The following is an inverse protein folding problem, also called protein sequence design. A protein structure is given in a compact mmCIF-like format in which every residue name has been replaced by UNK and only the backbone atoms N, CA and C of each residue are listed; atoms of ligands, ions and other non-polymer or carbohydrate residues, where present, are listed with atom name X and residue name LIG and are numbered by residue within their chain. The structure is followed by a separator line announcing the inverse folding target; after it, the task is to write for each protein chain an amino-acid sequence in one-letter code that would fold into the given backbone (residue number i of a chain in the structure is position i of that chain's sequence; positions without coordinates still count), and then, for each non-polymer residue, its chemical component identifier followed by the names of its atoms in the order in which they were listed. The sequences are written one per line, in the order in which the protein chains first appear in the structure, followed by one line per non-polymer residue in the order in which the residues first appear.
data_IF_025042196940
#
_entry.id   IF_025042196940
#
_cell.length_a   1.000
_cell.length_b   1.000
_cell.length_c   1.000
_cell.angle_alpha   90.00
_cell.angle_beta   90.00
_cell.angle_gamma   90.00
#
_symmetry.space_group_name_H-M   'P 1'
#
loop_
_entity.id
_entity.type
_entity.pdbx_description
1 polymer ?
#
# COMPACT_ATOMS: atom_id res chain seq x y z
N UNK A 1 28.31 24.33 8.60
CA UNK A 1 27.78 24.79 7.69
C UNK A 1 27.32 24.28 6.77
N UNK A 2 28.42 23.39 6.08
CA UNK A 2 28.56 22.10 4.69
C UNK A 2 27.56 21.37 5.37
N UNK A 3 28.22 20.37 6.55
CA UNK A 3 27.95 19.21 7.03
C UNK A 3 26.01 19.17 7.37
N UNK A 4 25.98 20.21 8.01
CA UNK A 4 24.59 20.90 8.44
C UNK A 4 23.49 20.94 7.32
N UNK A 5 23.82 21.75 6.19
CA UNK A 5 23.05 21.97 4.53
C UNK A 5 22.88 20.41 3.97
N UNK A 6 23.93 19.52 4.13
CA UNK A 6 23.93 18.40 3.89
C UNK A 6 22.78 17.33 4.37
N UNK A 7 22.92 17.52 5.99
CA UNK A 7 21.91 16.90 6.90
C UNK A 7 20.16 17.04 6.42
N UNK A 8 20.00 18.42 6.44
CA UNK A 8 18.79 19.04 6.12
C UNK A 8 18.31 18.60 4.75
N UNK A 9 19.25 18.57 3.94
CA UNK A 9 18.58 18.17 2.44
C UNK A 9 18.39 16.37 2.40
N UNK A 10 19.08 15.65 3.12
CA UNK A 10 18.88 14.51 3.42
C UNK A 10 17.71 13.97 4.08
N UNK A 11 17.12 14.69 5.28
CA UNK A 11 16.11 14.84 5.50
C UNK A 11 14.89 15.26 5.08
N UNK A 12 14.78 16.09 3.90
CA UNK A 12 13.62 16.63 3.15
C UNK A 12 13.60 15.03 2.01
N UNK A 13 14.84 14.93 1.72
CA UNK A 13 14.57 13.69 0.61
C UNK A 13 13.91 12.31 1.26
N UNK A 14 14.11 11.91 2.90
CA UNK A 14 13.44 11.22 3.60
C UNK A 14 11.86 11.41 3.63
N UNK A 15 11.47 12.47 3.52
CA UNK A 15 10.47 13.03 3.95
C UNK A 15 9.03 12.68 2.66
N UNK A 16 8.77 11.33 2.77
CA UNK A 16 7.29 11.04 1.80
C UNK A 16 6.39 12.36 1.53
N UNK A 17 5.95 13.15 2.59
CA UNK A 17 4.66 14.61 1.92
C UNK A 17 5.38 15.13 0.91
N UNK A 18 7.18 15.43 0.85
CA UNK A 18 7.67 16.59 -0.12
C UNK A 18 7.35 15.65 -1.33
N UNK A 19 7.83 14.61 -1.76
CA UNK A 19 7.62 13.58 -2.78
C UNK A 19 6.21 13.75 -3.44
N UNK A 20 5.25 12.87 -2.67
CA UNK A 20 3.48 13.01 -2.75
C UNK A 20 3.36 14.37 -3.30
N UNK A 21 3.87 15.40 -2.21
CA UNK A 21 3.11 17.02 -3.08
C UNK A 21 3.57 17.40 -4.43
N UNK A 22 5.61 16.96 -4.82
CA UNK A 22 6.05 17.20 -5.68
C UNK A 22 5.75 16.41 -7.25
N UNK A 23 4.95 14.88 -6.75
CA UNK A 23 4.87 14.22 -7.81
C UNK A 23 3.16 14.81 -7.98
N UNK A 24 2.36 15.13 -7.27
CA UNK A 24 0.60 15.95 -7.90
C UNK A 24 1.22 17.09 -8.79
N UNK A 25 1.96 17.97 -8.20
CA UNK A 25 2.22 19.19 -8.54
C UNK A 25 3.02 18.99 -10.23
N UNK A 26 3.61 18.17 -10.54
CA UNK A 26 4.00 17.90 -11.23
C UNK A 26 3.13 17.74 -12.35
N UNK A 27 2.69 16.55 -11.96
CA UNK A 27 1.61 15.41 -12.59
C UNK A 27 0.38 17.07 -12.95
N UNK A 28 0.01 17.59 -12.35
CA UNK A 28 -1.07 19.16 -12.82
C UNK A 28 -0.50 20.00 -14.00
N UNK A 29 0.50 20.11 -13.82
CA UNK A 29 1.31 21.51 -14.57
C UNK A 29 1.83 20.82 -15.83
N UNK A 30 2.15 19.61 -15.83
CA UNK A 30 2.90 18.71 -16.95
C UNK A 30 1.58 18.52 -17.62
N UNK A 31 1.14 18.08 -17.36
CA UNK A 31 0.19 16.71 -17.71
C UNK A 31 0.58 16.09 -18.80
N UNK A 32 2.10 14.91 -18.22
CA UNK A 32 2.73 14.16 -19.08
C UNK A 32 2.48 13.08 -18.87
N UNK A 33 1.52 11.79 -19.67
CA UNK A 33 2.18 10.52 -18.98
C UNK A 33 3.22 10.00 -19.61
N UNK A 34 4.12 9.76 -19.31
CA UNK A 34 5.24 8.74 -19.83
C UNK A 34 4.59 7.66 -20.38
N UNK A 35 4.81 6.94 -22.14
CA UNK A 35 4.72 5.85 -22.72
C UNK A 35 5.14 5.15 -21.31
N UNK A 36 4.85 3.37 -21.08
CA UNK A 36 4.64 2.48 -20.20
C UNK A 36 4.60 3.02 -18.66
N UNK A 37 4.11 4.01 -18.23
CA UNK A 37 3.31 4.45 -16.97
C UNK A 37 2.51 3.29 -16.19
N UNK A 38 1.81 2.73 -16.36
CA UNK A 38 1.06 0.95 -16.14
C UNK A 38 2.66 0.22 -15.62
N UNK A 39 3.27 0.02 -16.67
CA UNK A 39 4.60 -1.05 -16.36
C UNK A 39 5.54 -0.52 -14.87
N UNK A 40 5.94 0.84 -15.15
CA UNK A 40 6.38 1.46 -14.44
C UNK A 40 5.76 1.67 -13.00
N UNK A 41 4.76 1.69 -12.98
CA UNK A 41 3.70 1.84 -11.51
C UNK A 41 3.46 0.70 -11.09
N UNK A 42 3.74 -0.76 -11.75
CA UNK A 42 3.36 -2.18 -11.39
C UNK A 42 4.93 -2.19 -10.65
N UNK A 43 6.14 -1.77 -11.66
CA UNK A 43 7.57 -2.27 -10.87
C UNK A 43 7.53 -1.39 -9.62
N UNK A 44 7.47 -0.34 -9.36
CA UNK A 44 7.37 0.38 -8.47
C UNK A 44 7.05 0.34 -7.59
N UNK A 45 5.89 -0.57 -7.53
CA UNK A 45 4.74 -1.14 -6.71
C UNK A 45 5.01 -2.75 -5.92
N UNK A 46 5.45 -3.19 -6.74
CA UNK A 46 6.80 -4.71 -6.62
C UNK A 46 7.52 -4.24 -5.17
N UNK A 47 8.78 -3.62 -5.86
CA UNK A 47 10.03 -2.47 -5.52
C UNK A 47 9.27 -2.30 -3.79
N UNK A 48 8.47 -1.55 -3.54
CA UNK A 48 7.62 -0.77 -2.41
C UNK A 48 7.44 -1.58 -1.69
N UNK A 49 6.47 -2.64 -2.30
CA UNK A 49 6.18 -3.63 -1.51
C UNK A 49 6.79 -4.53 -0.92
N UNK A 50 8.47 -5.08 -1.79
CA UNK A 50 9.25 -5.89 -1.32
C UNK A 50 9.45 -5.28 -0.33
N UNK A 51 10.22 -4.00 -0.32
CA UNK A 51 10.99 -3.10 1.12
C UNK A 51 10.46 -3.11 1.83
N UNK A 52 9.24 -2.93 1.67
CA UNK A 52 8.09 -2.60 3.10
C UNK A 52 8.11 -3.86 3.83
N UNK A 53 7.95 -4.84 3.12
CA UNK A 53 7.24 -6.37 3.79
C UNK A 53 8.78 -6.72 4.47
N UNK A 54 9.59 -6.66 4.26
CA UNK A 54 10.98 -7.15 4.08
C UNK A 54 11.29 -6.79 5.91
N UNK A 55 10.60 -5.53 6.42
CA UNK A 55 10.58 -5.49 8.05
C UNK A 55 9.48 -6.42 8.79
N UNK A 56 8.76 -7.13 8.51
CA UNK A 56 7.40 -7.89 8.73
C UNK A 56 7.81 -8.91 9.39
N UNK A 57 8.06 -9.26 10.75
CA UNK A 57 7.83 -10.29 11.13
C UNK A 57 7.27 -11.62 11.13
N UNK A 58 6.91 -12.40 10.51
CA UNK A 58 6.23 -13.73 10.27
C UNK A 58 6.35 -14.72 11.88
N UNK A 59 4.93 -14.83 13.07
CA UNK A 59 5.15 -15.35 13.93
C UNK A 59 4.42 -15.11 15.29
N UNK A 60 4.23 -14.04 14.86
CA UNK A 60 3.23 -13.25 16.33
C UNK A 60 1.75 -14.04 16.27
N UNK A 61 1.98 -14.55 17.07
CA UNK A 61 -0.03 -15.55 17.42
C UNK A 61 -0.53 -14.02 17.56
N UNK A 62 -1.53 -13.88 16.58
CA UNK A 62 -2.96 -12.72 16.83
C UNK A 62 -4.22 -13.20 17.52
N UNK A 63 -5.04 -12.80 18.51
CA UNK A 63 -5.86 -13.06 19.25
C UNK A 63 -6.89 -12.46 18.22
N UNK A 64 -8.09 -13.67 17.74
CA UNK A 64 -9.07 -14.36 16.99
C UNK A 64 -10.02 -12.95 17.38
N UNK A 65 -10.46 -12.18 18.28
CA UNK A 65 -11.16 -11.09 18.73
C UNK A 65 -10.10 -9.87 18.01
N UNK A 66 -9.11 -9.86 17.78
CA UNK A 66 -8.41 -8.87 17.47
C UNK A 66 -7.91 -9.08 15.22
N UNK A 67 -8.23 -10.56 15.31
CA UNK A 67 -8.54 -10.44 13.48
C UNK A 67 -9.70 -10.73 13.32
N UNK A 68 -10.85 -10.44 13.85
CA UNK A 68 -12.27 -10.21 13.62
C UNK A 68 -12.63 -8.96 13.54
N UNK A 69 -11.43 -8.02 14.55
CA UNK A 69 -11.96 -6.31 14.77
C UNK A 69 -11.04 -5.80 13.28
N UNK A 70 -9.88 -6.61 13.20
CA UNK A 70 -8.83 -5.92 12.19
C UNK A 70 -9.52 -6.45 10.80
N UNK A 71 -10.18 -7.34 10.54
CA UNK A 71 -10.98 -7.53 8.99
C UNK A 71 -12.03 -6.82 9.15
N UNK A 72 -13.25 -6.95 10.00
CA UNK A 72 -13.62 -5.79 10.00
C UNK A 72 -13.97 -3.97 9.34
N UNK A 73 -12.62 -3.60 10.37
CA UNK A 73 -12.41 -2.32 10.27
C UNK A 73 -11.90 -2.19 8.51
N UNK A 74 -11.12 -3.20 8.07
CA UNK A 74 -10.65 -3.30 6.86
C UNK A 74 -11.60 -3.04 6.00
N UNK A 75 -12.62 -4.29 6.19
CA UNK A 75 -13.63 -4.46 4.70
C UNK A 75 -14.74 -4.56 5.27
N UNK A 76 -15.23 -3.90 6.05
CA UNK A 76 -16.69 -3.60 6.09
C UNK A 76 -16.86 -1.79 6.75
N UNK A 77 -16.35 -1.50 8.15
CA UNK A 77 -16.26 -0.14 8.02
C UNK A 77 -15.85 0.90 7.03
N UNK A 78 -14.26 0.58 6.90
CA UNK A 78 -13.43 1.69 5.97
C UNK A 78 -14.07 1.65 4.76
N UNK A 79 -14.45 0.39 4.37
CA UNK A 79 -15.50 0.50 2.52
C UNK A 79 -16.37 1.39 2.91
N UNK A 80 -17.05 0.91 3.51
CA UNK A 80 -19.02 1.47 3.80
C UNK A 80 -18.49 3.53 3.45
N UNK A 81 -17.75 3.78 4.45
CA UNK A 81 -17.33 5.01 4.55
C UNK A 81 -16.52 5.62 3.28
N UNK A 82 -15.60 4.92 2.41
CA UNK A 82 -15.10 5.56 1.49
C UNK A 82 -15.82 5.27 0.19
N UNK A 83 -17.00 4.22 0.11
CA UNK A 83 -17.24 4.02 -0.90
C UNK A 83 -19.09 5.31 -0.84
N UNK A 84 -19.15 5.84 0.55
CA UNK A 84 -20.14 6.90 0.42
C UNK A 84 -20.61 8.09 -0.51
N UNK A 85 -19.20 8.73 -0.57
CA UNK A 85 -19.13 10.04 -1.99
C UNK A 85 -19.31 9.55 -2.92
N UNK A 86 -18.65 7.95 -3.43
CA UNK A 86 -19.26 6.88 -4.86
C UNK A 86 -20.55 7.40 -5.36
N UNK A 87 -21.65 6.71 -4.11
CA UNK A 87 -22.95 6.92 -4.26
C UNK A 87 -23.94 8.23 -4.52
N UNK A 88 -23.24 9.47 -4.40
CA UNK A 88 -23.57 10.84 -3.96
C UNK A 88 -22.92 11.64 -5.75
N UNK A 89 -21.82 10.68 -6.18
CA UNK A 89 -21.76 10.92 -7.65
C UNK A 89 -22.66 10.57 -8.70
N UNK A 90 -23.03 8.96 -8.37
CA UNK A 90 -24.06 8.94 -9.21
C UNK A 90 -23.13 8.03 -10.84
N UNK A 91 -22.15 8.05 -10.80
CA UNK A 91 -21.08 7.54 -12.10
C UNK A 91 -20.91 6.35 -11.82
N UNK A 92 -20.71 5.56 -12.73
CA UNK A 92 -20.15 4.29 -13.06
C UNK A 92 -18.89 3.88 -12.86
N UNK A 93 -18.33 4.69 -13.53
CA UNK A 93 -16.92 4.66 -13.34
C UNK A 93 -16.65 5.23 -11.96
N UNK A 94 -17.01 6.19 -11.42
CA UNK A 94 -16.59 6.95 -10.14
C UNK A 94 -16.85 5.28 -9.36
N UNK A 95 -17.89 5.02 -9.05
CA UNK A 95 -18.17 3.73 -8.30
C UNK A 95 -17.46 2.46 -8.48
N UNK A 96 -16.93 2.21 -10.12
CA UNK A 96 -16.03 0.86 -9.87
C UNK A 96 -14.46 1.31 -9.62
N UNK A 97 -13.71 2.61 -9.73
CA UNK A 97 -12.67 3.43 -9.36
C UNK A 97 -12.61 3.00 -8.03
N UNK A 98 -13.94 3.63 -6.86
CA UNK A 98 -14.17 3.18 -5.69
C UNK A 98 -13.88 1.58 -4.78
N UNK A 99 -15.02 0.81 -5.67
CA UNK A 99 -14.72 -0.32 -5.11
C UNK A 99 -13.50 -1.13 -5.44
N UNK A 100 -12.80 -1.04 -6.59
CA UNK A 100 -11.27 -1.32 -6.75
C UNK A 100 -10.48 -0.79 -5.34
N UNK A 101 -10.52 0.34 -5.17
CA UNK A 101 -9.78 1.07 -4.29
C UNK A 101 -10.23 0.59 -2.70
N UNK A 102 -10.97 0.29 -2.39
CA UNK A 102 -11.49 -0.27 -1.04
C UNK A 102 -11.48 -1.89 -0.72
N UNK A 103 -11.36 -2.90 -1.72
CA UNK A 103 -11.21 -3.50 -2.01
C UNK A 103 -9.68 -4.11 -1.75
N UNK A 104 -9.43 -3.77 -2.17
CA UNK A 104 -7.52 -3.93 -2.42
C UNK A 104 -6.66 -3.88 -0.71
N UNK A 105 -5.77 -5.07 -0.59
CA UNK A 105 -5.18 -5.07 1.21
C UNK A 105 -4.43 -3.47 1.04
N UNK A 106 -4.71 -3.69 2.61
CA UNK A 106 -4.27 -2.50 3.21
C UNK A 106 -2.57 -1.31 2.93
N UNK A 107 -2.56 -0.48 3.06
CA UNK A 107 -1.48 0.29 2.64
C UNK A 107 -0.31 -0.33 3.36
N UNK A 108 0.67 -0.76 2.88
CA UNK A 108 2.21 -0.83 3.14
C UNK A 108 3.17 -0.14 4.40
N UNK A 109 2.66 0.96 4.22
CA UNK A 109 2.91 2.91 5.08
C UNK A 109 2.34 2.73 6.43
N UNK A 110 1.93 1.64 6.71
CA UNK A 110 0.43 1.55 7.78
C UNK A 110 1.40 1.19 9.32
N UNK A 111 2.57 0.32 8.83
CA UNK A 111 3.66 0.08 9.92
C UNK A 111 4.35 1.06 10.51
N UNK A 112 4.77 1.89 9.64
CA UNK A 112 5.61 3.62 9.54
C UNK A 112 4.80 4.24 10.32
N UNK A 113 3.63 4.57 9.74
CA UNK A 113 2.63 5.21 10.72
C UNK A 113 2.12 4.80 12.13
N UNK A 114 2.13 3.24 12.28
CA UNK A 114 2.24 3.41 13.57
C UNK A 114 3.07 3.34 14.36
N UNK A 115 4.23 3.42 14.55
CA UNK A 115 5.51 3.51 15.04
C UNK A 115 5.43 5.54 15.26
N UNK A 116 4.85 6.01 13.84
CA UNK A 116 5.06 7.42 14.29
C UNK A 116 3.64 8.17 15.59
N UNK A 117 2.80 7.19 15.58
CA UNK A 117 1.44 7.23 16.21
C UNK A 117 1.73 6.61 17.53
N UNK A 118 2.27 6.03 17.73
CA UNK A 118 2.86 4.79 19.28
C UNK A 118 1.68 4.37 19.35
N UNK A 119 1.43 3.96 18.54
CA UNK A 119 0.45 2.57 18.38
C UNK A 119 1.07 1.49 18.69
N UNK A 120 0.47 0.08 18.58
CA UNK A 120 0.81 -1.20 19.05
C UNK A 120 1.31 -1.75 17.49
N UNK A 121 2.86 -1.79 17.24
CA UNK A 121 3.26 -2.18 16.33
C UNK A 121 3.69 -3.93 15.81
N UNK A 122 3.36 -4.36 17.13
CA UNK A 122 3.16 -5.54 17.22
C UNK A 122 1.76 -6.22 16.47
N UNK A 123 0.66 -5.87 17.06
CA UNK A 123 -0.73 -5.90 16.48
C UNK A 123 -0.68 -4.91 14.92
N UNK A 124 0.15 -4.39 14.73
CA UNK A 124 0.10 -3.58 13.64
C UNK A 124 0.71 -4.46 12.34
N UNK A 125 1.84 -5.10 12.84
CA UNK A 125 2.67 -5.77 11.85
C UNK A 125 2.16 -7.61 11.57
N UNK A 126 1.40 -7.99 12.71
CA UNK A 126 0.41 -9.06 12.52
C UNK A 126 -0.78 -9.10 11.92
N UNK A 127 -1.56 -7.81 12.01
CA UNK A 127 -2.75 -7.53 11.48
C UNK A 127 -2.36 -7.29 10.09
N UNK A 128 -1.32 -6.29 9.57
CA UNK A 128 -1.00 -6.64 8.30
C UNK A 128 -0.56 -7.55 7.34
N UNK A 129 0.01 -8.65 8.04
CA UNK A 129 0.09 -10.05 7.40
C UNK A 129 -1.23 -10.55 7.31
N UNK A 130 -2.58 -10.77 8.46
CA UNK A 130 -3.32 -11.42 8.32
C UNK A 130 -4.20 -10.96 7.28
N UNK A 131 -3.94 -9.36 6.80
CA UNK A 131 -4.96 -8.92 6.00
C UNK A 131 -4.29 -8.80 4.78
N UNK A 132 -3.61 -9.31 4.54
CA UNK A 132 -2.92 -9.49 2.99
C UNK A 132 -2.92 -10.81 2.72
N UNK A 133 -2.98 -11.67 3.64
CA UNK A 133 -3.18 -13.07 3.46
C UNK A 133 -4.97 -13.11 3.20
N UNK A 134 -6.16 -12.53 3.65
CA UNK A 134 -7.25 -12.16 3.74
C UNK A 134 -7.52 -11.81 2.51
N UNK A 135 -6.78 -10.53 1.98
CA UNK A 135 -7.66 -10.09 0.63
C UNK A 135 -7.25 -11.03 -1.05
N UNK A 136 -6.15 -11.92 -0.19
CA UNK A 136 -6.24 -12.46 -1.46
C UNK A 136 -7.83 -13.52 -2.01
N UNK A 137 -8.83 -13.31 -0.60
CA UNK A 137 -10.19 -13.93 -1.25
C UNK A 137 -11.30 -12.98 -1.18
N UNK A 138 -10.49 -11.79 -0.26
CA UNK A 138 -11.33 -10.62 0.05
C UNK A 138 -11.52 -9.77 -1.00
N UNK A 139 -10.82 -9.46 -1.49
CA UNK A 139 -10.57 -8.25 -2.56
C UNK A 139 -11.42 -8.69 -3.84
N UNK A 140 -10.99 -9.97 -4.43
CA UNK A 140 -11.95 -10.63 -5.54
C UNK A 140 -13.43 -10.55 -4.81
N UNK A 141 -13.62 -10.88 -3.89
CA UNK A 141 -14.76 -10.83 -3.36
C UNK A 141 -15.89 -10.31 -3.47
N UNK A 142 -15.07 -8.93 -3.05
CA UNK A 142 -15.65 -7.57 -2.80
C UNK A 142 -15.58 -6.76 -4.43
N UNK A 143 -15.09 -6.85 -5.12
CA UNK A 143 -14.92 -6.47 -6.20
C UNK A 143 -16.12 -7.37 -7.17
N UNK A 144 -16.37 -8.72 -7.22
CA UNK A 144 -17.18 -9.15 -7.52
C UNK A 144 -18.71 -9.25 -7.12
N UNK A 145 -18.75 -8.68 -6.06
CA UNK A 145 -20.45 -8.49 -4.71
C UNK A 145 -20.55 -6.94 -5.51
N UNK A 146 -19.75 -6.26 -5.56
CA UNK A 146 -20.19 -4.72 -5.83
C UNK A 146 -20.00 -3.51 -6.70
N UNK A 147 -18.88 -4.78 -7.98
CA UNK A 147 -18.81 -4.10 -9.30
C UNK A 147 -19.16 -4.91 -10.27
N UNK A 148 -19.42 -6.26 -9.97
CA UNK A 148 -20.35 -7.31 -10.92
C UNK A 148 -19.20 -7.65 -11.85
N UNK A 149 -20.20 -7.63 -12.74
CA UNK A 149 -20.02 -7.80 -14.34
C UNK A 149 -18.94 -6.49 -14.91
N UNK A 150 -18.69 -5.58 -14.19
CA UNK A 150 -18.05 -4.36 -14.91
C UNK A 150 -16.65 -3.99 -14.78
N UNK A 151 -16.10 -5.06 -13.76
CA UNK A 151 -14.61 -5.38 -13.90
C UNK A 151 -14.34 -7.13 -13.99
N UNK A 152 -13.24 -7.35 -14.65
CA UNK A 152 -13.03 -9.09 -14.68
C UNK A 152 -12.35 -8.98 -13.23
N UNK A 153 -12.59 -9.84 -12.60
CA UNK A 153 -11.93 -10.67 -11.45
C UNK A 153 -10.78 -11.55 -11.59
N UNK A 154 -10.41 -11.40 -12.99
CA UNK A 154 -9.04 -12.93 -12.85
C UNK A 154 -8.06 -11.86 -12.80
N UNK A 155 -7.78 -10.56 -14.00
CA UNK A 155 -6.96 -9.57 -14.04
C UNK A 155 -6.62 -9.17 -12.66
N UNK A 156 -7.32 -8.63 -11.21
CA UNK A 156 -7.76 -8.89 -10.16
C UNK A 156 -6.85 -10.09 -9.10
N UNK A 157 -7.19 -11.00 -9.32
CA UNK A 157 -6.61 -12.28 -8.87
C UNK A 157 -5.08 -12.45 -9.11
N UNK A 158 -4.80 -12.17 -10.49
CA UNK A 158 -3.31 -12.50 -10.82
C UNK A 158 -2.77 -10.82 -10.22
N UNK A 159 -2.90 -10.04 -10.43
CA UNK A 159 -2.24 -8.92 -9.60
C UNK A 159 -2.06 -9.02 -8.37
N UNK A 160 -2.88 -9.39 -7.33
CA UNK A 160 -2.67 -9.75 -6.09
C UNK A 160 -1.82 -11.02 -6.27
N UNK A 161 -1.82 -11.83 -6.72
CA UNK A 161 -0.73 -12.96 -6.49
C UNK A 161 0.25 -12.78 -6.54
N UNK A 162 0.52 -11.97 -8.07
CA UNK A 162 2.16 -10.91 -8.72
C UNK A 162 2.77 -9.74 -7.22
N UNK A 163 1.29 -9.15 -6.95
CA UNK A 163 1.93 -8.15 -6.03
C UNK A 163 2.30 -8.13 -4.41
N UNK A 164 1.48 -9.65 -3.79
CA UNK A 164 1.54 -10.01 -2.35
C UNK A 164 2.58 -10.97 -2.48
N UNK A 165 1.89 -12.25 -2.93
CA UNK A 165 3.01 -13.74 -2.72
C UNK A 165 4.42 -13.29 -3.35
N UNK A 166 4.80 -12.60 -4.36
CA UNK A 166 6.05 -12.71 -4.95
C UNK A 166 6.75 -11.57 -3.90
N UNK A 167 6.56 -10.30 -4.01
CA UNK A 167 7.09 -9.25 -3.29
C UNK A 167 7.38 -10.15 -1.77
N UNK A 168 6.34 -10.66 -0.72
CA UNK A 168 6.56 -11.17 0.24
C UNK A 168 7.78 -12.20 0.12
N UNK A 169 7.92 -13.08 -0.92
CA UNK A 169 8.80 -14.58 -0.92
C UNK A 169 9.99 -13.52 -1.13
N UNK A 170 10.46 -12.78 -2.05
CA UNK A 170 11.55 -12.01 -2.50
C UNK A 170 12.15 -11.46 -1.38
N UNK A 171 10.84 -10.83 -0.13
CA UNK A 171 11.60 -10.08 0.51
C UNK A 171 12.02 -11.12 1.65
N UNK A 172 11.40 -12.17 2.18
CA UNK A 172 12.09 -13.46 3.33
C UNK A 172 13.47 -13.38 2.77
N UNK A 173 13.73 -13.69 1.26
CA UNK A 173 15.50 -14.08 1.10
C UNK A 173 16.22 -12.01 1.06
N UNK A 174 15.55 -11.09 0.81
CA UNK A 174 16.43 -10.14 0.69
C UNK A 174 16.19 -9.47 2.10
N UNK A 175 15.75 -9.58 2.52
CA UNK A 175 15.29 -8.87 4.26
C UNK A 175 16.38 -9.51 5.40
N UNK A 176 17.00 -10.78 5.27
CA UNK A 176 18.43 -10.83 5.60
C UNK A 176 19.41 -9.87 5.19
N UNK A 177 19.61 -9.33 4.22
CA UNK A 177 20.53 -8.48 3.64
C UNK A 177 20.24 -7.35 4.07
N UNK A 178 19.36 -6.71 3.86
CA UNK A 178 18.52 -5.16 3.82
C UNK A 178 18.52 -4.89 4.89
N UNK A 179 18.51 -3.50 5.71
CA UNK A 179 18.22 -2.86 6.49
C UNK A 179 17.18 -1.91 6.02
N UNK A 180 15.64 -2.16 6.69
CA UNK A 180 14.88 -1.42 6.09
C UNK A 180 14.88 0.12 6.83
N UNK A 181 15.71 0.53 7.81
CA UNK A 181 15.71 1.40 8.71
C UNK A 181 16.66 2.26 7.99
N UNK A 182 17.80 1.67 6.99
CA UNK A 182 18.82 2.50 6.30
C UNK A 182 17.29 4.15 5.47
N UNK A 183 18.76 5.08 5.29
CA UNK A 183 18.10 6.56 4.77
C UNK A 183 18.02 5.88 2.93
N UNK A 184 18.77 5.14 2.64
CA UNK A 184 18.83 4.65 1.01
C UNK A 184 17.49 4.46 1.19
N UNK A 185 17.21 3.19 1.97
CA UNK A 185 15.76 2.81 1.59
C UNK A 185 14.71 3.53 1.80
N UNK A 186 14.43 4.48 3.22
CA UNK A 186 13.82 5.47 2.69
C UNK A 186 13.33 6.09 1.72
N UNK A 187 14.85 6.80 1.16
CA UNK A 187 14.59 7.62 -0.48
C UNK A 187 13.96 7.16 -0.96
N UNK A 188 14.76 5.33 -1.83
CA UNK A 188 13.95 4.26 -2.45
C UNK A 188 12.37 4.35 -2.81
N UNK A 189 12.35 3.87 -1.61
CA UNK A 189 11.33 3.91 -1.22
C UNK A 189 10.02 5.24 -1.44
N UNK A 190 10.49 6.84 -1.17
CA UNK A 190 9.66 7.93 -1.76
C UNK A 190 9.75 8.13 -3.21
N UNK A 191 10.66 8.02 -4.20
CA UNK A 191 10.96 8.05 -5.52
C UNK A 191 10.20 7.04 -6.21
N UNK A 192 9.95 5.79 -5.45
CA UNK A 192 9.10 4.37 -6.09
C UNK A 192 7.64 5.28 -5.88
N UNK A 193 7.28 5.68 -4.96
CA UNK A 193 5.78 6.25 -4.96
C UNK A 193 5.75 7.64 -5.61
N UNK A 194 6.79 8.07 -6.30
CA UNK A 194 6.80 9.52 -6.93
C UNK A 194 6.38 8.99 -8.52
#
# INVERSE_FOLDING_TARGET
MLAERIGICMKVLECFAFWLFLAVALAIFLGYVPPYHDTLAMLSLGVAMTLAMSGIRIGSHMQIQSMAIVLLLNYAFLPAITLAPAILMNDNAYWTGFVIMVSMPPAVALIPFSKILKADTELAMSGEVFLYLASLAMAPLMVYVLAGKSVSIMPVVWSLFTLILLPMGVSRVMGRVIDAESGWVKITINVMFF
#
